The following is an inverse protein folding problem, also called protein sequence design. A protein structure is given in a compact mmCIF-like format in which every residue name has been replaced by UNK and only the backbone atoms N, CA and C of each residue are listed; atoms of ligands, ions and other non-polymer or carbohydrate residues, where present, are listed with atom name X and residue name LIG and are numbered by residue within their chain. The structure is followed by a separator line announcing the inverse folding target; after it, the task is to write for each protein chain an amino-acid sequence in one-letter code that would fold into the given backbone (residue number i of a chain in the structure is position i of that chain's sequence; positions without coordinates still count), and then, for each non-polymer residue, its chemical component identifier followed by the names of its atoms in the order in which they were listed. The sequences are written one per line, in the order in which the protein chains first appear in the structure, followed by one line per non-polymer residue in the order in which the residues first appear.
data_IF_822025154164
#
_entry.id   IF_822025154164
#
_cell.length_a   1.000
_cell.length_b   1.000
_cell.length_c   1.000
_cell.angle_alpha   90.00
_cell.angle_beta   90.00
_cell.angle_gamma   90.00
#
_symmetry.space_group_name_H-M   'P 1'
#
loop_
_entity.id
_entity.type
_entity.pdbx_description
1 polymer ?
#
# COMPACT_ATOMS: atom_id res chain seq x y z
N UNK A 1 38.58 25.43 29.25
CA UNK A 1 37.58 24.28 29.85
C UNK A 1 36.44 24.50 28.95
N UNK A 2 36.14 24.38 27.84
CA UNK A 2 34.75 24.57 27.23
C UNK A 2 33.68 23.56 28.39
N UNK A 3 32.93 23.96 28.25
CA UNK A 3 31.66 23.62 28.89
C UNK A 3 30.51 22.80 27.58
N UNK A 4 30.39 21.98 27.61
CA UNK A 4 29.70 21.10 27.02
C UNK A 4 28.19 21.41 26.83
N UNK A 5 27.99 22.14 25.58
CA UNK A 5 27.04 22.66 25.46
C UNK A 5 25.24 21.90 25.56
N UNK A 6 24.71 22.44 26.60
CA UNK A 6 23.23 21.74 26.71
C UNK A 6 22.59 21.02 25.16
N UNK A 7 22.62 20.20 25.11
CA UNK A 7 21.62 19.39 23.71
C UNK A 7 20.46 19.66 24.06
N UNK A 8 19.85 20.47 23.60
CA UNK A 8 18.30 20.67 23.68
C UNK A 8 17.19 19.65 23.91
N UNK A 9 15.70 19.34 24.37
CA UNK A 9 14.92 18.85 23.64
C UNK A 9 14.76 18.08 22.00
N UNK A 10 15.12 19.34 21.82
CA UNK A 10 15.25 19.16 20.15
C UNK A 10 16.18 18.11 19.31
N UNK A 11 16.79 18.14 20.16
CA UNK A 11 18.15 17.48 19.78
C UNK A 11 18.79 15.99 20.49
N UNK A 12 17.72 15.68 20.51
CA UNK A 12 17.59 14.31 21.01
C UNK A 12 17.38 13.42 19.96
N UNK A 13 18.26 12.51 19.64
CA UNK A 13 17.77 11.59 18.52
C UNK A 13 16.89 10.40 18.39
N UNK A 14 15.56 11.21 18.36
CA UNK A 14 14.57 10.48 18.00
C UNK A 14 13.74 10.21 16.76
N UNK A 15 14.44 8.79 16.39
CA UNK A 15 13.37 8.35 15.29
C UNK A 15 11.78 8.66 14.99
N UNK A 16 11.87 9.63 15.09
CA UNK A 16 10.45 10.56 14.74
C UNK A 16 9.80 11.31 13.98
N UNK A 17 9.73 11.52 12.76
CA UNK A 17 9.33 11.96 11.79
C UNK A 17 7.53 12.00 11.17
N UNK A 18 7.26 12.80 10.31
CA UNK A 18 5.99 12.70 10.30
C UNK A 18 5.80 11.30 9.26
N UNK A 19 6.71 10.65 8.70
CA UNK A 19 6.40 9.63 7.81
C UNK A 19 6.21 7.99 9.11
N UNK A 20 7.09 8.21 9.47
CA UNK A 20 7.20 7.06 10.43
C UNK A 20 5.94 6.99 11.62
N UNK A 21 5.57 8.30 12.35
CA UNK A 21 4.29 8.63 12.50
C UNK A 21 3.25 8.09 12.12
N UNK A 22 3.13 8.39 10.99
CA UNK A 22 1.78 8.14 9.99
C UNK A 22 1.59 6.52 9.99
N UNK A 23 2.65 5.89 9.81
CA UNK A 23 2.97 4.46 9.50
C UNK A 23 2.64 3.37 10.79
N UNK A 24 3.07 4.38 11.58
CA UNK A 24 3.29 3.71 12.64
C UNK A 24 1.53 3.72 13.75
N UNK A 25 1.15 5.19 12.95
CA UNK A 25 -0.31 5.17 13.87
C UNK A 25 -1.47 4.10 12.64
N UNK A 26 -1.13 4.34 11.54
CA UNK A 26 -2.07 3.31 10.74
C UNK A 26 -1.76 1.75 11.36
N UNK A 27 -0.78 1.14 11.50
CA UNK A 27 -0.44 -0.15 12.36
C UNK A 27 -1.10 0.06 13.40
N UNK A 28 -1.08 0.71 14.41
CA UNK A 28 -1.92 0.64 15.62
C UNK A 28 -3.11 0.98 15.35
N UNK A 29 -3.60 1.36 14.38
CA UNK A 29 -5.47 1.22 14.30
C UNK A 29 -5.53 0.28 13.25
N UNK A 30 -4.60 -0.81 12.35
CA UNK A 30 -5.22 -1.80 11.76
C UNK A 30 -4.99 -2.74 12.90
N UNK A 31 -3.87 -2.79 13.38
CA UNK A 31 -3.90 -3.70 14.83
C UNK A 31 -4.70 -3.76 15.86
N UNK A 32 -5.56 -2.78 16.22
CA UNK A 32 -6.55 -2.48 17.33
C UNK A 32 -7.75 -3.17 16.71
N UNK A 33 -8.12 -2.74 15.30
CA UNK A 33 -8.76 -3.35 14.70
C UNK A 33 -9.33 -5.17 14.85
N UNK A 34 -7.97 -5.03 14.18
CA UNK A 34 -7.51 -7.28 14.34
C UNK A 34 -8.06 -7.29 15.66
N UNK A 35 -7.45 -6.83 16.63
CA UNK A 35 -7.47 -7.33 18.00
C UNK A 35 -8.96 -7.43 18.52
N UNK A 36 -9.67 -6.75 18.70
CA UNK A 36 -10.34 -6.00 18.48
C UNK A 36 -12.47 -7.27 18.65
N UNK A 37 -12.00 -7.05 16.96
CA UNK A 37 -13.01 -7.60 15.78
C UNK A 37 -13.00 -8.82 15.20
N UNK A 38 -11.67 -9.13 15.30
CA UNK A 38 -11.05 -10.44 14.59
C UNK A 38 -10.45 -9.72 13.19
N UNK A 39 -9.62 -10.78 12.56
CA UNK A 39 -8.66 -10.66 11.22
C UNK A 39 -9.88 -10.60 10.44
N UNK A 40 -10.88 -11.46 10.24
CA UNK A 40 -12.02 -11.40 9.14
C UNK A 40 -12.78 -10.07 8.85
N UNK A 41 -13.03 -9.71 9.93
CA UNK A 41 -14.21 -8.17 9.90
C UNK A 41 -13.31 -7.18 9.81
N UNK A 42 -12.11 -7.14 10.22
CA UNK A 42 -11.04 -5.73 9.97
C UNK A 42 -10.53 -6.39 8.99
N UNK A 43 -10.66 -6.63 8.16
CA UNK A 43 -10.13 -7.24 6.84
C UNK A 43 -11.34 -6.46 5.77
N UNK A 44 -13.01 -6.59 6.22
CA UNK A 44 -14.10 -5.74 5.22
C UNK A 44 -13.63 -4.48 5.72
N UNK A 45 -13.34 -3.88 6.95
CA UNK A 45 -13.24 -2.48 7.15
C UNK A 45 -12.21 -1.94 5.98
N UNK A 46 -11.02 -2.49 6.23
CA UNK A 46 -9.84 -2.17 5.44
C UNK A 46 -9.91 -2.17 4.17
N UNK A 47 -10.92 -3.25 3.36
CA UNK A 47 -11.42 -3.20 2.03
C UNK A 47 -12.40 -2.15 1.43
N UNK A 48 -13.11 -1.73 2.84
CA UNK A 48 -14.16 -0.49 2.03
C UNK A 48 -12.86 0.80 2.03
N UNK A 49 -12.01 0.72 3.00
CA UNK A 49 -10.64 1.80 2.89
C UNK A 49 -9.87 1.79 1.27
N UNK A 50 -9.44 0.10 0.84
CA UNK A 50 -8.66 0.21 -0.20
C UNK A 50 -9.35 0.23 -1.13
N UNK A 51 -11.33 0.36 -1.25
CA UNK A 51 -11.87 0.52 -2.47
C UNK A 51 -11.52 2.30 -2.81
N UNK A 52 -12.50 2.66 -1.74
CA UNK A 52 -12.26 4.30 -2.09
C UNK A 52 -10.68 4.94 -2.34
N UNK A 53 -9.74 4.69 -1.59
CA UNK A 53 -8.40 4.60 -2.36
C UNK A 53 -8.40 3.88 -3.70
N UNK A 54 -8.63 2.62 -4.17
CA UNK A 54 -8.58 2.08 -5.49
C UNK A 54 -9.15 3.68 -6.41
N UNK A 55 -10.23 3.79 -6.43
CA UNK A 55 -11.50 4.78 -6.97
C UNK A 55 -10.91 5.62 -6.87
N UNK A 56 -9.95 6.57 -6.39
CA UNK A 56 -9.46 7.87 -6.48
C UNK A 56 -8.21 7.90 -7.08
N UNK A 57 -7.11 6.65 -7.49
CA UNK A 57 -6.23 6.00 -7.92
C UNK A 57 -6.15 5.87 -8.91
N UNK A 58 -7.07 5.02 -9.45
CA UNK A 58 -7.63 5.17 -10.78
C UNK A 58 -8.00 6.07 -11.59
N UNK A 59 -9.03 7.04 -10.75
CA UNK A 59 -9.58 8.28 -11.77
C UNK A 59 -7.72 9.23 -12.02
N UNK A 60 -7.47 9.39 -10.95
CA UNK A 60 -6.01 10.22 -10.93
C UNK A 60 -5.43 9.70 -12.24
N UNK A 61 -4.93 8.11 -12.24
CA UNK A 61 -4.18 8.04 -13.44
C UNK A 61 -5.08 7.75 -14.93
N UNK A 62 -6.03 7.59 -15.01
CA UNK A 62 -6.71 7.77 -15.97
C UNK A 62 -7.25 9.20 -16.67
N UNK A 63 -7.10 10.07 -15.52
CA UNK A 63 -7.24 11.70 -15.87
C UNK A 63 -5.72 12.14 -16.47
N UNK A 64 -4.86 11.43 -15.25
CA UNK A 64 -3.31 11.75 -16.19
C UNK A 64 -2.74 11.24 -17.40
N UNK A 65 -3.54 10.01 -17.88
CA UNK A 65 -3.22 9.67 -18.92
C UNK A 65 -4.24 9.78 -20.17
N UNK A 66 -4.90 10.67 -19.80
CA UNK A 66 -6.47 11.02 -20.89
C UNK A 66 -7.36 9.64 -21.55
N UNK A 67 -7.33 8.49 -20.77
CA UNK A 67 -7.79 7.65 -20.99
C UNK A 67 -9.15 7.49 -20.14
N UNK A 68 -10.37 6.75 -20.99
CA UNK A 68 -11.70 6.71 -20.40
C UNK A 68 -11.69 5.01 -19.58
N UNK A 69 -10.10 4.17 -19.96
CA UNK A 69 -10.03 2.93 -19.27
C UNK A 69 -8.83 2.70 -19.58
N UNK A 70 -7.57 2.26 -18.36
CA UNK A 70 -6.52 1.38 -18.55
C UNK A 70 -6.43 0.30 -19.69
N UNK A 71 -5.54 0.12 -21.16
CA UNK A 71 -5.24 -0.92 -21.46
C UNK A 71 -4.36 -1.61 -20.51
N UNK A 72 -3.90 -3.36 -20.66
CA UNK A 72 -3.42 -4.19 -19.89
C UNK A 72 -1.60 -3.77 -19.83
N UNK A 73 -1.23 -3.69 -20.57
CA UNK A 73 0.20 -2.91 -20.38
C UNK A 73 0.00 -1.51 -19.31
N UNK A 74 -0.70 -0.52 -19.57
CA UNK A 74 -0.94 0.46 -18.74
C UNK A 74 -1.25 0.21 -17.60
N UNK A 75 -2.29 -1.48 -17.25
CA UNK A 75 -2.49 -1.75 -15.51
C UNK A 75 -1.73 -1.90 -15.02
N UNK A 76 -0.54 -2.97 -15.61
CA UNK A 76 0.90 -2.72 -14.90
C UNK A 76 1.62 -1.93 -14.66
N UNK A 77 1.58 -1.34 -15.91
CA UNK A 77 3.02 0.28 -15.79
C UNK A 77 2.17 0.97 -14.29
N UNK A 78 0.94 0.90 -14.44
CA UNK A 78 0.23 2.27 -13.49
C UNK A 78 0.27 1.82 -11.87
N UNK A 79 -0.16 0.27 -11.29
CA UNK A 79 0.26 -0.76 -10.61
C UNK A 79 1.88 -0.42 -9.67
N UNK A 80 2.66 -0.57 -10.33
CA UNK A 80 3.74 -0.59 -10.24
C UNK A 80 4.67 0.79 -9.67
N UNK A 81 3.90 2.13 -10.55
CA UNK A 81 4.31 2.96 -10.67
C UNK A 81 3.70 3.80 -9.28
N UNK A 82 2.59 3.33 -9.19
CA UNK A 82 1.69 3.68 -7.67
C UNK A 82 2.60 3.04 -6.56
N UNK A 83 2.65 2.02 -6.45
CA UNK A 83 3.83 1.50 -5.49
C UNK A 83 5.10 2.38 -5.30
N UNK A 84 5.49 2.72 -6.40
CA UNK A 84 6.81 3.70 -6.52
C UNK A 84 6.93 4.33 -5.94
N UNK A 85 5.47 5.70 -6.43
CA UNK A 85 5.06 7.01 -5.73
C UNK A 85 5.25 6.92 -4.01
N UNK A 86 5.04 5.94 -3.57
CA UNK A 86 5.05 5.60 -1.98
C UNK A 86 5.66 5.04 -1.17
N UNK A 87 7.02 5.05 -2.16
CA UNK A 87 8.31 4.15 -1.89
C UNK A 87 8.28 2.44 -1.49
N UNK A 88 7.38 1.55 -2.08
CA UNK A 88 7.41 0.79 -2.25
C UNK A 88 7.96 0.10 -3.82
N UNK A 89 8.57 -0.95 -3.74
CA UNK A 89 9.72 -1.65 -5.06
C UNK A 89 9.17 -2.46 -5.17
N UNK A 90 7.85 -2.60 -6.14
CA UNK A 90 6.53 -3.26 -6.89
C UNK A 90 7.47 -3.94 -8.28
N UNK A 91 7.21 -4.47 -9.15
CA UNK A 91 7.74 -5.42 -10.37
C UNK A 91 6.64 -6.16 -11.07
N UNK A 92 7.02 -6.10 -12.56
CA UNK A 92 5.91 -7.24 -12.99
C UNK A 92 7.08 -8.22 -13.56
N UNK A 93 6.45 -10.09 -12.99
CA UNK A 93 7.24 -10.60 -13.00
C UNK A 93 7.07 -11.63 -14.45
N UNK A 94 5.36 -11.20 -14.87
CA UNK A 94 4.93 -11.78 -16.14
C UNK A 94 3.64 -11.22 -16.27
N UNK A 95 3.46 -11.39 -17.55
CA UNK A 95 2.18 -10.60 -17.55
C UNK A 95 1.61 -11.49 -18.96
N UNK A 96 0.31 -12.46 -19.41
CA UNK A 96 -0.57 -12.50 -20.02
C UNK A 96 -1.80 -12.56 -20.30
N UNK A 97 -2.75 -13.03 -21.67
CA UNK A 97 -4.37 -12.48 -21.58
C UNK A 97 -5.07 -13.20 -20.51
N UNK A 98 -4.52 -14.09 -19.50
CA UNK A 98 -5.10 -14.22 -18.15
C UNK A 98 -4.71 -13.76 -16.82
N UNK A 99 -3.59 -13.33 -16.60
CA UNK A 99 -3.05 -12.88 -15.14
C UNK A 99 -1.59 -12.04 -15.59
N UNK A 100 -1.71 -11.06 -14.59
CA UNK A 100 -0.98 -10.04 -14.42
C UNK A 100 0.19 -10.13 -13.43
N UNK A 101 0.90 -11.19 -12.99
CA UNK A 101 2.20 -11.24 -11.60
C UNK A 101 2.95 -10.21 -11.19
N UNK A 102 2.93 -9.73 -10.34
CA UNK A 102 3.49 -9.06 -9.85
C UNK A 102 4.66 -9.54 -8.25
N UNK A 103 5.88 -8.90 -8.71
CA UNK A 103 6.59 -9.21 -6.75
C UNK A 103 7.03 -7.78 -6.55
N UNK A 104 7.35 -7.80 -5.36
CA UNK A 104 7.92 -6.49 -4.73
C UNK A 104 9.31 -7.05 -4.01
N UNK A 105 10.19 -5.67 -3.65
CA UNK A 105 11.50 -6.23 -2.79
C UNK A 105 11.37 -5.00 -1.65
N UNK A 106 10.54 -4.27 -1.67
CA UNK A 106 10.34 -3.50 -1.00
C UNK A 106 8.40 -2.68 -0.49
N UNK A 107 8.36 -2.53 1.07
CA UNK A 107 6.81 -2.54 1.45
C UNK A 107 6.91 -0.88 1.62
N UNK A 108 6.42 0.27 0.90
CA UNK A 108 5.65 0.96 1.74
C UNK A 108 6.51 1.24 3.71
N UNK A 109 5.26 0.44 4.14
CA UNK A 109 5.47 -0.11 5.18
C UNK A 109 6.81 -0.30 6.03
N UNK A 110 7.35 -0.11 5.43
CA UNK A 110 8.59 -1.05 5.93
C UNK A 110 8.49 -2.03 7.30
N UNK A 111 8.80 -2.04 8.43
CA UNK A 111 8.55 -3.24 9.49
C UNK A 111 7.63 -2.81 10.05
N UNK A 112 6.77 -1.81 9.83
CA UNK A 112 5.62 -1.55 10.48
C UNK A 112 4.37 -2.67 9.65
N UNK A 113 5.11 -3.88 8.90
CA UNK A 113 3.58 -4.09 8.26
C UNK A 113 3.93 -5.19 8.73
N UNK A 114 5.06 -6.15 9.38
CA UNK A 114 5.34 -7.18 10.13
C UNK A 114 4.37 -8.01 11.00
N UNK A 115 3.51 -8.97 10.77
CA UNK A 115 2.99 -9.27 11.58
C UNK A 115 1.07 -8.87 11.38
N UNK A 116 1.01 -8.04 10.55
CA UNK A 116 -0.13 -7.02 9.81
C UNK A 116 -0.68 -7.42 9.05
N UNK A 117 -1.37 -8.76 8.70
CA UNK A 117 -1.46 -9.47 7.34
C UNK A 117 -2.67 -8.46 6.83
N UNK A 118 -3.75 -8.05 7.37
CA UNK A 118 -4.41 -6.83 7.35
C UNK A 118 -3.91 -5.48 6.18
N UNK A 119 -2.80 -5.03 6.22
CA UNK A 119 -2.11 -3.63 5.89
C UNK A 119 -1.62 -4.34 4.61
N UNK A 120 -1.48 -5.84 4.57
CA UNK A 120 -1.17 -6.41 2.88
C UNK A 120 -2.24 -6.67 2.26
N UNK A 121 -3.35 -6.85 2.89
CA UNK A 121 -4.72 -7.21 1.86
C UNK A 121 -5.25 -5.60 1.85
N UNK A 122 -4.91 -4.40 2.03
CA UNK A 122 -5.25 -3.00 1.84
C UNK A 122 -4.80 -2.77 0.33
N UNK A 123 -3.20 -3.28 0.25
CA UNK A 123 -2.92 -3.36 -1.27
C UNK A 123 -3.21 -4.14 -2.34
N UNK A 124 -3.66 -5.41 -1.99
CA UNK A 124 -4.46 -6.35 -2.94
C UNK A 124 -6.18 -5.93 -3.76
N UNK A 125 -6.46 -5.02 -2.55
CA UNK A 125 -7.68 -4.54 -2.63
C UNK A 125 -7.75 -3.30 -3.62
N UNK A 126 -6.89 -2.24 -3.11
CA UNK A 126 -6.58 -1.23 -4.24
C UNK A 126 -6.06 -1.73 -5.78
N UNK A 127 -5.29 -2.29 -6.01
CA UNK A 127 -5.08 -3.40 -7.06
C UNK A 127 -6.10 -4.10 -7.57
N UNK A 128 -6.86 -4.79 -6.95
CA UNK A 128 -8.06 -5.59 -7.22
C UNK A 128 -9.35 -4.65 -8.12
N UNK A 129 -9.41 -3.49 -7.35
CA UNK A 129 -10.26 -2.41 -7.42
C UNK A 129 -9.79 -1.75 -8.85
N UNK A 130 -8.57 -1.72 -9.13
CA UNK A 130 -8.08 -0.47 -9.99
C UNK A 130 -8.03 -1.25 -11.23
N UNK A 131 -7.95 -3.09 -10.85
CA UNK A 131 -8.05 -3.91 -12.36
C UNK A 131 -9.55 -3.85 -12.85
N UNK A 132 -10.85 -3.94 -11.66
CA UNK A 132 -12.05 -4.32 -11.77
C UNK A 132 -12.47 -3.58 -12.45
N UNK A 133 -12.11 -2.30 -12.71
CA UNK A 133 -12.97 -0.53 -13.19
C UNK A 133 -12.61 -0.86 -14.66
N UNK A 134 -11.43 -1.41 -14.51
CA UNK A 134 -10.90 -1.49 -16.04
C UNK A 134 -10.72 -2.54 -17.02
N UNK A 135 -11.25 -3.75 -16.08
CA UNK A 135 -11.68 -5.22 -16.86
C UNK A 135 -13.17 -5.42 -16.54
N UNK A 136 -13.89 -5.24 -15.45
CA UNK A 136 -15.38 -5.32 -15.56
C UNK A 136 -15.08 -6.44 -14.02
N UNK A 137 -13.86 -7.58 -13.63
CA UNK A 137 -13.89 -8.22 -12.90
C UNK A 137 -12.07 -8.43 -12.77
N UNK A 138 -11.71 -8.54 -11.08
CA UNK A 138 -10.64 -9.19 -10.66
C UNK A 138 -10.75 -9.67 -10.10
N UNK A 139 -9.83 -11.16 -10.05
CA UNK A 139 -9.04 -11.96 -8.93
C UNK A 139 -8.08 -11.57 -8.72
N UNK A 140 -7.70 -11.29 -7.16
CA UNK A 140 -6.46 -11.16 -6.30
C UNK A 140 -5.89 -12.14 -5.82
N UNK A 141 -5.06 -12.69 -5.79
CA UNK A 141 -4.18 -13.80 -4.59
C UNK A 141 -2.78 -12.92 -4.53
N UNK A 142 -2.63 -13.66 -3.08
CA UNK A 142 -1.43 -13.37 -2.25
C UNK A 142 -0.58 -14.47 -1.84
N UNK A 143 0.25 -15.17 -3.20
CA UNK A 143 0.72 -16.20 -3.21
C UNK A 143 2.07 -15.95 -1.85
N UNK A 144 3.19 -14.75 -2.05
CA UNK A 144 3.36 -14.86 -0.71
C UNK A 144 3.35 -13.48 -0.32
N UNK A 145 3.88 -12.57 0.70
CA UNK A 145 4.00 -11.59 1.83
C UNK A 145 5.32 -11.16 2.62
N UNK A 146 5.75 -9.95 2.23
CA UNK A 146 6.73 -9.90 2.78
C UNK A 146 6.49 -9.59 4.73
N UNK A 147 5.22 -9.74 4.76
CA UNK A 147 4.45 -8.91 5.73
C UNK A 147 4.52 -10.04 7.15
#
# INVERSE_FOLDING_TARGET
MNQPQKSGLQDLPLALERDVFLRSLLRELSGTLEDVIGVDEASGFISIVGQRMGDQFNDMYKTALQVSRLSRAQLGEVLVDLKRRIQGDFYIISEDDEKLVLGNRACPFGDKVLGRPSLCMMTSNVFGLIAAENFGYAKVSIEQAIA
#
